data_IF_731216729875
#
_entry.id   IF_731216729875
#
_cell.length_a   1.000
_cell.length_b   1.000
_cell.length_c   1.000
_cell.angle_alpha   90.00
_cell.angle_beta   90.00
_cell.angle_gamma   90.00
#
_symmetry.space_group_name_H-M   'P 1'
#
loop_
_entity.id
_entity.type
_entity.pdbx_description
1 polymer ?
#
# COMPACT_ATOMS: atom_id res chain seq x y z
N UNK A 1 25.27 27.33 -14.93
CA UNK A 1 24.43 27.53 -13.95
C UNK A 1 23.96 28.67 -13.83
N UNK A 2 24.86 29.66 -13.28
CA UNK A 2 24.53 31.06 -13.03
C UNK A 2 23.27 31.85 -13.89
N UNK A 3 23.35 31.79 -15.20
CA UNK A 3 22.48 32.21 -16.08
C UNK A 3 21.30 31.60 -15.56
N UNK A 4 20.64 30.27 -15.52
CA UNK A 4 19.21 29.67 -15.09
C UNK A 4 19.06 30.15 -13.79
N UNK A 5 19.58 30.51 -13.03
CA UNK A 5 19.07 30.47 -11.41
C UNK A 5 18.18 32.07 -11.70
N UNK A 6 18.70 33.34 -12.76
CA UNK A 6 17.75 34.39 -12.67
C UNK A 6 17.08 34.60 -14.05
N UNK A 7 16.60 33.19 -14.49
CA UNK A 7 15.50 33.58 -14.75
C UNK A 7 14.12 33.31 -14.29
N UNK A 8 13.34 34.35 -13.93
CA UNK A 8 12.13 34.95 -13.29
C UNK A 8 11.54 33.47 -13.28
N UNK A 9 11.25 32.79 -14.37
CA UNK A 9 10.13 31.86 -14.68
C UNK A 9 10.63 30.59 -14.15
N UNK A 10 11.48 30.33 -14.14
CA UNK A 10 12.35 29.26 -13.81
C UNK A 10 12.55 29.63 -12.28
N UNK A 11 12.55 30.44 -11.76
CA UNK A 11 12.88 30.45 -10.15
C UNK A 11 11.23 30.71 -9.53
N UNK A 12 10.37 31.41 -10.32
CA UNK A 12 8.92 30.73 -9.98
C UNK A 12 8.28 29.58 -9.48
N UNK A 13 9.03 28.46 -11.38
CA UNK A 13 8.80 27.37 -10.80
C UNK A 13 8.78 26.76 -9.80
N UNK A 14 10.61 26.55 -9.29
CA UNK A 14 10.89 25.95 -8.53
C UNK A 14 9.97 26.37 -7.27
N UNK A 15 9.94 27.53 -6.62
CA UNK A 15 9.28 28.25 -5.43
C UNK A 15 8.01 27.66 -5.73
N UNK A 16 7.24 27.50 -6.76
CA UNK A 16 5.93 26.59 -6.47
C UNK A 16 5.70 25.03 -6.18
N UNK A 17 7.20 24.57 -6.90
CA UNK A 17 7.08 23.29 -6.67
C UNK A 17 7.61 23.02 -5.43
N UNK A 18 7.99 23.96 -4.46
CA UNK A 18 8.45 23.39 -3.10
C UNK A 18 7.35 24.05 -2.26
N UNK A 19 6.64 25.01 -2.30
CA UNK A 19 4.73 25.10 -1.76
C UNK A 19 4.27 24.07 -2.17
N UNK A 20 3.95 22.95 -2.68
CA UNK A 20 3.18 22.45 -3.58
C UNK A 20 3.78 20.96 -2.51
N UNK A 21 4.41 20.94 -3.23
CA UNK A 21 5.19 19.71 -2.37
C UNK A 21 5.42 19.81 -0.68
N UNK A 22 6.01 20.76 -0.26
CA UNK A 22 5.57 21.69 1.36
C UNK A 22 4.54 21.31 1.68
N UNK A 23 3.43 22.16 1.18
CA UNK A 23 1.94 21.79 2.05
C UNK A 23 1.74 20.49 1.71
N UNK A 24 1.67 19.66 0.74
CA UNK A 24 1.29 18.24 0.64
C UNK A 24 2.21 17.40 1.70
N UNK A 25 2.93 17.45 1.44
CA UNK A 25 3.62 16.81 2.82
C UNK A 25 3.79 17.17 4.09
N UNK A 26 3.39 17.95 4.70
CA UNK A 26 2.57 19.14 5.74
C UNK A 26 1.90 18.76 6.59
N UNK A 27 0.30 18.71 4.80
CA UNK A 27 -1.07 17.59 4.72
C UNK A 27 -0.87 16.60 5.67
N UNK A 28 0.13 15.80 5.13
CA UNK A 28 0.42 13.97 4.85
C UNK A 28 0.69 13.91 6.70
N UNK A 29 1.89 14.83 7.16
CA UNK A 29 2.37 14.50 8.46
C UNK A 29 1.25 14.86 9.81
N UNK A 30 0.52 16.10 9.24
CA UNK A 30 -1.12 16.69 9.85
C UNK A 30 -1.97 15.99 9.76
N UNK A 31 -2.10 14.47 9.04
CA UNK A 31 -2.92 13.67 8.99
C UNK A 31 -4.30 14.51 7.98
N UNK A 32 -4.30 15.79 7.24
CA UNK A 32 -5.06 16.32 6.84
C UNK A 32 -5.42 15.68 5.20
N UNK A 33 -4.60 14.76 4.87
CA UNK A 33 -4.60 14.26 3.70
C UNK A 33 -3.89 12.93 3.54
N UNK A 34 -5.50 12.21 3.61
CA UNK A 34 -5.01 10.52 2.88
C UNK A 34 -4.07 10.44 1.92
N UNK A 35 -3.69 9.08 1.36
CA UNK A 35 -2.84 9.00 -0.30
C UNK A 35 -4.01 8.81 -0.96
N UNK A 36 -4.60 9.94 -1.48
CA UNK A 36 -5.94 10.10 -2.40
C UNK A 36 -5.77 11.24 -3.92
N UNK A 37 -6.93 10.88 -4.50
CA UNK A 37 -6.59 10.85 -5.77
C UNK A 37 -6.05 12.93 -5.91
N UNK A 38 -5.90 13.12 -5.01
CA UNK A 38 -4.88 14.42 -5.00
C UNK A 38 -3.62 14.07 -4.71
N UNK A 39 -3.61 13.42 -4.18
CA UNK A 39 -1.56 13.27 -4.03
C UNK A 39 -0.78 12.86 -5.28
N UNK A 40 -1.81 11.66 -6.04
CA UNK A 40 -1.66 10.80 -6.85
C UNK A 40 -2.02 11.25 -8.14
N UNK A 41 -2.88 12.22 -8.31
CA UNK A 41 -3.38 12.89 -9.78
C UNK A 41 -3.19 14.20 -9.87
N UNK A 42 -3.96 15.06 -9.04
CA UNK A 42 -3.90 16.61 -8.64
C UNK A 42 -2.66 16.71 -8.68
N UNK A 43 -1.72 16.86 -7.82
CA UNK A 43 -0.46 17.13 -6.99
C UNK A 43 0.41 16.75 -8.68
N UNK A 44 0.47 15.66 -9.06
CA UNK A 44 1.13 15.69 -10.29
C UNK A 44 1.37 16.26 -11.08
N UNK A 45 0.03 16.46 -11.67
CA UNK A 45 -0.64 17.26 -13.18
C UNK A 45 -0.18 18.27 -12.57
N UNK A 46 -0.61 18.90 -11.49
CA UNK A 46 0.10 20.66 -11.49
C UNK A 46 1.52 20.77 -11.33
N UNK A 47 2.40 19.83 -10.97
CA UNK A 47 3.94 19.48 -11.42
C UNK A 47 4.07 19.33 -12.88
N UNK A 48 3.42 18.73 -13.73
CA UNK A 48 3.49 18.70 -14.98
C UNK A 48 2.75 20.27 -15.94
N UNK A 49 2.05 20.70 -15.25
CA UNK A 49 1.27 22.20 -16.14
C UNK A 49 2.40 23.06 -15.66
N UNK A 50 3.24 22.71 -14.35
CA UNK A 50 4.10 24.24 -14.06
C UNK A 50 5.15 24.08 -14.68
N UNK A 51 5.42 22.57 -14.84
CA UNK A 51 6.67 22.32 -15.67
C UNK A 51 7.21 22.55 -17.10
N UNK A 52 5.83 22.52 -17.61
CA UNK A 52 5.32 22.79 -19.17
C UNK A 52 5.17 24.66 -19.16
N UNK A 53 4.92 25.36 -17.99
CA UNK A 53 5.04 26.77 -18.21
C UNK A 53 6.50 26.76 -18.73
N UNK A 54 7.54 25.90 -18.59
CA UNK A 54 9.15 26.39 -18.14
C UNK A 54 9.31 26.95 -20.24
N UNK A 55 9.65 28.48 -20.58
CA UNK A 55 9.74 28.56 -21.93
C UNK A 55 10.97 27.76 -21.97
N UNK A 56 12.33 27.28 -21.86
CA UNK A 56 13.09 26.46 -22.94
C UNK A 56 13.13 24.97 -22.67
N UNK A 57 12.73 24.24 -23.40
CA UNK A 57 12.52 22.66 -24.12
C UNK A 57 13.82 22.31 -23.53
N UNK A 58 14.68 22.64 -23.28
CA UNK A 58 16.09 21.73 -22.80
C UNK A 58 16.02 21.56 -21.29
N UNK A 59 15.26 22.99 -20.75
CA UNK A 59 15.32 22.75 -19.14
C UNK A 59 13.88 22.09 -18.88
N UNK A 60 13.05 21.49 -19.45
CA UNK A 60 11.68 20.78 -19.20
C UNK A 60 11.99 19.17 -18.93
N UNK A 61 13.49 18.83 -19.43
CA UNK A 61 13.67 17.59 -18.99
C UNK A 61 14.02 17.46 -17.61
N UNK A 62 15.12 18.34 -17.38
CA UNK A 62 15.82 18.56 -16.18
C UNK A 62 14.74 18.55 -15.25
N UNK A 63 13.82 19.89 -15.27
CA UNK A 63 12.72 20.29 -14.74
C UNK A 63 11.66 19.21 -14.22
N UNK A 64 11.60 17.99 -14.97
CA UNK A 64 10.65 16.98 -14.56
C UNK A 64 11.25 16.11 -14.17
N UNK A 65 12.45 15.67 -14.19
CA UNK A 65 13.51 14.65 -13.35
C UNK A 65 13.35 15.03 -11.79
N UNK A 66 13.64 16.39 -11.58
CA UNK A 66 14.28 17.01 -10.28
C UNK A 66 12.72 16.91 -9.71
N UNK A 67 11.78 17.35 -10.16
CA UNK A 67 10.27 17.55 -10.21
C UNK A 67 9.99 16.29 -9.48
N UNK A 68 9.93 15.31 -10.29
CA UNK A 68 9.71 13.47 -10.01
C UNK A 68 10.60 13.24 -8.79
N UNK A 69 11.97 13.64 -8.16
CA UNK A 69 13.03 12.88 -7.34
C UNK A 69 12.22 13.35 -6.45
N UNK A 70 12.27 14.50 -6.39
CA UNK A 70 11.43 15.36 -5.16
C UNK A 70 10.11 15.00 -4.53
N UNK A 71 9.43 14.74 -5.45
CA UNK A 71 8.25 14.20 -5.52
C UNK A 71 8.15 12.74 -4.47
N UNK A 72 9.31 12.36 -4.90
CA UNK A 72 9.57 10.00 -4.80
C UNK A 72 10.20 10.51 -3.17
N UNK A 73 11.14 11.31 -2.98
CA UNK A 73 11.67 11.63 -1.74
C UNK A 73 11.21 11.96 -0.58
N UNK A 74 10.19 13.18 -1.07
CA UNK A 74 8.66 13.40 -0.40
C UNK A 74 8.35 12.28 0.35
N UNK A 75 8.02 11.13 -0.34
CA UNK A 75 7.35 10.86 -0.06
C UNK A 75 7.86 8.98 0.54
N UNK A 76 9.14 9.32 0.46
CA UNK A 76 10.58 8.54 1.33
C UNK A 76 10.64 8.86 2.83
N UNK A 77 9.15 9.38 3.18
CA UNK A 77 10.03 9.61 4.94
C UNK A 77 9.66 8.67 5.83
N UNK A 78 10.64 8.31 6.45
CA UNK A 78 10.21 7.31 7.57
C UNK A 78 9.34 6.87 8.14
N UNK A 79 8.88 5.66 8.11
CA UNK A 79 7.27 5.29 9.09
C UNK A 79 6.20 6.07 8.43
N UNK A 80 5.77 6.53 6.81
CA UNK A 80 5.13 6.66 5.94
C UNK A 80 4.81 5.52 4.84
N UNK A 81 5.59 5.93 3.92
CA UNK A 81 6.10 5.16 2.92
C UNK A 81 7.18 3.89 2.42
N UNK A 82 6.97 2.93 2.07
CA UNK A 82 7.92 2.07 2.06
C UNK A 82 8.53 2.32 0.45
N UNK A 83 9.71 1.69 0.41
CA UNK A 83 10.34 1.64 -1.15
C UNK A 83 9.78 0.91 -2.08
N UNK A 84 8.53 0.38 -2.03
CA UNK A 84 7.77 -0.85 -2.90
C UNK A 84 6.34 0.18 -3.36
N UNK A 85 6.21 1.05 -2.70
CA UNK A 85 5.34 2.00 -2.66
C UNK A 85 5.68 3.37 -3.61
N UNK A 86 6.83 3.41 -3.61
CA UNK A 86 7.90 4.53 -4.59
C UNK A 86 7.51 4.06 -5.78
N UNK A 87 8.36 2.64 -5.86
CA UNK A 87 8.17 2.20 -7.28
C UNK A 87 6.84 1.55 -7.63
N UNK A 88 5.37 1.68 -6.93
CA UNK A 88 4.05 1.38 -7.31
C UNK A 88 3.56 2.42 -7.43
N UNK A 89 4.12 4.06 -7.58
CA UNK A 89 3.73 4.85 -7.35
C UNK A 89 4.33 5.42 -8.67
N UNK A 90 5.34 5.13 -9.01
CA UNK A 90 5.99 5.94 -10.11
C UNK A 90 5.35 5.55 -11.70
N UNK A 91 4.42 4.58 -12.40
CA UNK A 91 3.76 4.20 -13.30
C UNK A 91 2.37 5.45 -13.26
N UNK A 92 1.99 5.68 -12.39
CA UNK A 92 0.92 6.92 -12.29
C UNK A 92 1.59 8.18 -12.18
N UNK A 93 2.15 8.51 -11.26
CA UNK A 93 2.82 9.91 -11.15
C UNK A 93 3.47 10.27 -12.74
N UNK A 94 4.34 9.36 -13.16
CA UNK A 94 4.78 10.05 -14.40
C UNK A 94 4.01 10.31 -15.38
N UNK A 95 3.24 9.26 -15.95
CA UNK A 95 2.53 9.91 -16.94
C UNK A 95 1.46 11.35 -16.96
N UNK A 96 0.66 11.05 -15.51
CA UNK A 96 0.18 12.36 -14.71
C UNK A 96 0.98 14.03 -15.04
N UNK A 97 2.23 13.57 -14.91
CA UNK A 97 2.95 15.23 -15.40
C UNK A 97 3.17 15.02 -16.43
N UNK A 98 3.86 14.18 -17.56
CA UNK A 98 3.53 13.88 -18.76
C UNK A 98 2.38 14.84 -19.35
N UNK A 99 0.95 14.23 -19.13
CA UNK A 99 -0.18 14.86 -19.10
C UNK A 99 -0.41 16.26 -18.90
N UNK A 100 0.14 16.77 -17.84
CA UNK A 100 0.44 18.15 -17.62
C UNK A 100 1.17 19.08 -18.23
N UNK A 101 2.15 18.67 -18.69
CA UNK A 101 3.10 19.04 -19.41
C UNK A 101 2.54 19.55 -20.79
N UNK A 102 2.07 18.40 -21.39
CA UNK A 102 1.24 18.40 -22.45
C UNK A 102 0.59 19.24 -22.79
N UNK A 103 -0.60 19.41 -21.87
CA UNK A 103 -1.69 20.57 -21.62
C UNK A 103 -1.12 21.75 -21.90
N UNK A 104 -0.04 22.65 -21.16
CA UNK A 104 0.43 23.36 -21.30
C UNK A 104 1.03 23.68 -22.32
N UNK A 105 1.78 22.90 -22.94
CA UNK A 105 2.18 23.33 -24.21
C UNK A 105 1.34 23.45 -25.45
N UNK A 106 0.08 22.36 -25.08
CA UNK A 106 -0.72 22.85 -26.32
C UNK A 106 -1.47 24.32 -25.71
N UNK A 107 -1.93 24.70 -25.13
CA UNK A 107 -2.33 25.80 -24.45
C UNK A 107 -1.65 26.75 -24.91
N UNK A 108 -0.10 27.11 -24.70
CA UNK A 108 0.94 27.96 -25.54
C UNK A 108 0.71 27.62 -27.06
N UNK A 109 0.69 27.17 -27.66
CA UNK A 109 0.95 26.96 -29.21
C UNK A 109 -0.79 27.27 -29.99
N UNK A 110 -1.92 27.45 -29.21
CA UNK A 110 -3.12 28.13 -29.49
C UNK A 110 -2.61 29.46 -28.98
N UNK A 111 -2.12 30.32 -28.95
CA UNK A 111 -1.79 31.50 -28.55
C UNK A 111 -2.22 32.83 -27.84
N UNK A 112 -3.03 31.95 -26.68
CA UNK A 112 -3.90 32.94 -25.74
C UNK A 112 -2.73 32.66 -24.63
N UNK A 113 -1.20 32.41 -24.39
CA UNK A 113 -0.40 32.63 -23.27
C UNK A 113 0.44 33.51 -23.93
N UNK A 114 0.49 34.50 -24.47
CA UNK A 114 1.49 35.43 -25.48
C UNK A 114 1.87 36.67 -24.50
N UNK A 115 1.20 37.21 -23.64
CA UNK A 115 1.63 38.15 -22.90
C UNK A 115 1.32 38.30 -21.41
N UNK A 116 2.57 38.40 -20.78
CA UNK A 116 2.65 39.00 -19.37
C UNK A 116 2.37 38.67 -17.97
N UNK A 117 2.57 37.98 -17.19
CA UNK A 117 1.95 37.08 -15.82
C UNK A 117 1.54 36.25 -15.63
N UNK A 118 2.51 34.57 -15.90
CA UNK A 118 2.32 33.37 -16.07
C UNK A 118 1.56 33.22 -14.30
N UNK A 119 1.89 33.96 -13.60
CA UNK A 119 1.44 33.55 -11.91
C UNK A 119 -0.05 33.28 -11.93
N UNK A 120 -1.00 33.72 -12.07
CA UNK A 120 -2.17 33.40 -11.82
C UNK A 120 -2.66 32.09 -12.62
N UNK A 121 -2.33 31.67 -13.69
CA UNK A 121 -2.53 30.36 -14.83
C UNK A 121 -1.38 29.32 -13.38
N UNK A 122 -0.43 29.56 -12.76
CA UNK A 122 0.34 28.88 -12.06
C UNK A 122 -0.09 28.74 -10.73
N UNK A 123 -0.73 29.39 -9.63
CA UNK A 123 -1.62 29.60 -8.78
C UNK A 123 -2.83 29.24 -8.62
N UNK A 124 -4.10 29.09 -9.65
CA UNK A 124 -5.46 28.63 -9.71
C UNK A 124 -5.19 27.28 -9.57
N UNK A 125 -4.67 26.52 -9.82
CA UNK A 125 -4.44 24.83 -9.30
C UNK A 125 -4.43 24.94 -7.62
N UNK A 126 -3.77 25.97 -7.18
CA UNK A 126 -3.15 25.93 -6.10
C UNK A 126 -4.32 26.19 -5.38
N UNK A 127 -5.67 26.39 -5.10
CA UNK A 127 -6.89 26.71 -4.48
C UNK A 127 -7.68 25.04 -4.86
N UNK A 128 -8.32 24.64 -5.74
CA UNK A 128 -8.75 23.50 -5.98
C UNK A 128 -7.80 22.67 -5.15
N UNK A 129 -6.60 22.19 -4.82
CA UNK A 129 -5.49 20.98 -4.90
C UNK A 129 -5.55 21.82 -2.72
N UNK A 130 -5.78 22.81 -2.33
CA UNK A 130 -5.94 23.37 -1.12
C UNK A 130 -7.39 22.96 -0.08
N UNK A 131 -8.54 22.97 -1.43
CA UNK A 131 -9.68 23.11 -0.96
C UNK A 131 -9.98 21.41 -1.19
N UNK A 132 -9.48 20.49 -2.05
CA UNK A 132 -9.87 19.20 -2.12
C UNK A 132 -9.20 18.19 -1.47
N UNK A 133 -8.28 18.35 -1.05
CA UNK A 133 -7.08 17.73 0.29
C UNK A 133 -8.34 17.35 1.35
N UNK A 134 -9.17 18.56 2.04
CA UNK A 134 -9.55 18.40 3.35
C UNK A 134 -11.13 18.05 2.95
N UNK A 135 -11.87 18.55 1.70
CA UNK A 135 -13.06 17.88 1.45
C UNK A 135 -13.40 16.11 0.94
N UNK A 136 -12.24 15.79 0.43
CA UNK A 136 -12.30 14.46 0.12
C UNK A 136 -12.11 13.90 1.73
N UNK A 137 -11.20 13.77 2.28
CA UNK A 137 -11.18 14.10 3.68
C UNK A 137 -12.20 13.31 4.26
N UNK A 138 -12.95 14.52 4.63
CA UNK A 138 -14.05 14.75 5.21
C UNK A 138 -15.33 13.60 4.69
N UNK A 139 -15.72 13.66 3.06
CA UNK A 139 -16.70 13.01 2.72
C UNK A 139 -16.17 11.52 2.75
N UNK A 140 -15.25 10.95 2.64
CA UNK A 140 -14.66 9.59 2.97
C UNK A 140 -14.26 9.01 4.13
N UNK A 141 -14.25 9.78 5.24
CA UNK A 141 -14.07 9.30 6.67
C UNK A 141 -15.36 8.10 6.83
N UNK A 142 -16.65 8.66 6.29
CA UNK A 142 -17.51 7.56 6.67
C UNK A 142 -18.28 6.31 5.80
N UNK A 143 -17.32 6.41 4.28
CA UNK A 143 -17.79 5.47 3.30
C UNK A 143 -16.79 4.60 2.83
N UNK A 144 -15.55 3.88 3.91
CA UNK A 144 -15.06 2.96 3.40
C UNK A 144 -15.56 1.33 3.47
N UNK A 145 -15.55 1.05 1.92
CA UNK A 145 -15.73 -0.52 1.46
C UNK A 145 -14.73 -1.51 2.64
N UNK A 146 -15.66 -2.60 2.61
CA UNK A 146 -15.09 -3.73 3.29
C UNK A 146 -14.58 -4.85 2.20
N UNK A 147 -13.15 -4.97 1.91
CA UNK A 147 -12.74 -5.33 0.87
C UNK A 147 -12.40 -7.17 1.44
N UNK A 148 -12.68 -8.00 0.27
CA UNK A 148 -12.40 -9.47 0.62
C UNK A 148 -11.26 -10.26 0.16
N UNK A 149 -10.42 -10.65 -0.29
CA UNK A 149 -9.57 -11.41 -0.10
C UNK A 149 -9.79 -12.95 -0.09
N UNK A 150 -9.85 -13.93 -1.09
CA UNK A 150 -10.59 -15.40 -0.94
C UNK A 150 -9.12 -15.96 -1.35
N UNK A 151 -8.29 -16.86 -0.79
CA UNK A 151 -7.48 -17.91 -1.43
C UNK A 151 -7.69 -19.18 -0.46
N UNK A 152 -7.57 -20.40 -1.78
CA UNK A 152 -7.72 -21.79 -1.55
C UNK A 152 -6.82 -22.97 -1.73
N UNK A 153 -6.27 -23.75 -0.42
CA UNK A 153 -5.20 -24.58 -0.81
C UNK A 153 -5.99 -25.94 -0.08
N UNK A 154 -5.29 -26.86 -1.07
CA UNK A 154 -5.62 -28.61 -0.81
C UNK A 154 -4.54 -29.64 -0.14
N UNK A 155 -4.75 -29.62 0.71
CA UNK A 155 -3.84 -30.30 1.32
C UNK A 155 -4.07 -31.77 1.86
N UNK A 156 -3.35 -33.02 1.52
CA UNK A 156 -2.74 -34.15 1.71
C UNK A 156 -3.18 -34.85 2.68
N UNK A 157 -3.78 -34.04 4.35
CA UNK A 157 -3.92 -34.26 5.48
C UNK A 157 -5.74 -34.00 5.85
N UNK A 158 -5.97 -34.44 6.92
CA UNK A 158 -7.39 -34.29 7.36
C UNK A 158 -7.96 -32.86 8.06
N UNK A 159 -8.68 -32.71 8.27
CA UNK A 159 -9.38 -31.06 8.42
C UNK A 159 -7.99 -30.67 9.87
N UNK A 160 -8.87 -31.62 10.67
CA UNK A 160 -7.84 -31.66 12.10
C UNK A 160 -6.78 -31.64 12.08
N UNK A 161 -5.83 -32.28 11.23
CA UNK A 161 -4.58 -31.91 11.44
C UNK A 161 -3.93 -30.83 10.68
N UNK A 162 -4.40 -30.32 10.12
CA UNK A 162 -4.54 -28.98 9.10
C UNK A 162 -4.85 -28.03 9.81
N UNK A 163 -6.12 -28.02 10.60
CA UNK A 163 -6.42 -27.22 11.92
C UNK A 163 -5.14 -27.08 12.87
N UNK A 164 -5.06 -27.76 13.36
CA UNK A 164 -4.09 -28.10 14.39
C UNK A 164 -2.32 -27.86 14.19
N UNK A 165 -1.93 -27.76 12.94
CA UNK A 165 -1.00 -26.72 12.50
C UNK A 165 -0.61 -25.49 11.76
N UNK A 166 -2.42 -25.03 11.73
CA UNK A 166 -2.14 -23.45 11.43
C UNK A 166 -2.92 -22.72 12.49
N UNK A 167 -3.67 -22.99 13.73
CA UNK A 167 -4.23 -22.51 14.75
C UNK A 167 -2.97 -21.52 15.44
N UNK A 168 -1.80 -22.11 15.71
CA UNK A 168 -0.51 -21.49 16.63
C UNK A 168 0.32 -21.90 15.71
N UNK A 169 1.98 -21.06 15.18
CA UNK A 169 2.54 -21.84 14.69
C UNK A 169 3.62 -20.61 15.00
N UNK A 170 5.04 -21.40 15.34
CA UNK A 170 5.96 -20.95 16.27
C UNK A 170 6.99 -20.33 14.91
N UNK A 171 6.99 -20.68 13.72
CA UNK A 171 8.05 -19.95 13.11
C UNK A 171 7.94 -20.41 11.74
N UNK A 172 7.41 -19.29 10.50
CA UNK A 172 7.47 -19.17 9.50
C UNK A 172 8.55 -19.56 8.85
N UNK A 173 9.11 -20.83 8.00
CA UNK A 173 10.12 -20.63 7.17
C UNK A 173 10.26 -21.31 5.52
N UNK A 174 8.88 -20.64 5.01
CA UNK A 174 8.36 -20.99 3.53
C UNK A 174 10.05 -20.21 2.81
N UNK A 175 10.03 -20.48 1.61
CA UNK A 175 9.74 -19.57 0.35
C UNK A 175 9.58 -18.57 0.04
N UNK A 176 9.74 -17.04 0.09
CA UNK A 176 9.11 -16.20 0.20
C UNK A 176 8.57 -16.00 -0.89
N UNK A 177 7.42 -15.47 -1.29
CA UNK A 177 7.01 -14.85 -2.53
C UNK A 177 8.31 -13.76 -2.89
N UNK A 178 7.65 -13.39 -4.17
CA UNK A 178 9.33 -12.10 -4.64
C UNK A 178 9.04 -10.50 -4.02
N UNK A 179 7.07 -10.11 -3.77
CA UNK A 179 7.32 -9.08 -3.01
C UNK A 179 7.57 -8.93 -1.58
N UNK A 180 7.57 -9.77 -0.49
CA UNK A 180 7.95 -10.39 0.03
C UNK A 180 9.34 -10.06 0.62
N UNK A 181 10.54 -9.95 -0.46
CA UNK A 181 11.47 -9.71 0.18
C UNK A 181 12.14 -8.00 0.16
N UNK A 182 10.80 -7.69 -0.38
CA UNK A 182 10.94 -5.86 -0.32
C UNK A 182 10.10 -5.64 1.09
N UNK A 183 8.59 -4.56 1.00
CA UNK A 183 8.53 -4.15 1.79
C UNK A 183 7.14 -4.56 2.54
N UNK A 184 6.57 -5.85 2.27
CA UNK A 184 5.75 -6.78 2.38
C UNK A 184 5.80 -7.42 3.65
N UNK A 185 4.79 -6.77 4.37
CA UNK A 185 4.73 -7.37 6.10
C UNK A 185 5.17 -9.10 5.93
N UNK A 186 6.23 -9.52 6.22
CA UNK A 186 6.63 -10.96 6.44
C UNK A 186 6.24 -11.90 7.71
N UNK A 187 5.32 -12.74 8.11
CA UNK A 187 4.63 -12.97 9.10
C UNK A 187 5.98 -13.79 9.65
N UNK A 188 5.87 -13.89 11.05
CA UNK A 188 7.38 -14.78 11.68
C UNK A 188 6.81 -15.80 12.58
N UNK A 189 5.58 -15.35 13.13
CA UNK A 189 4.86 -16.24 14.39
C UNK A 189 3.60 -15.61 14.38
N UNK A 190 2.78 -16.65 15.32
CA UNK A 190 1.32 -16.92 15.62
C UNK A 190 1.34 -17.10 16.90
N UNK A 191 0.68 -16.59 17.71
CA UNK A 191 0.78 -17.32 19.11
C UNK A 191 -0.88 -17.51 19.37
N UNK A 192 -1.26 -18.59 19.96
CA UNK A 192 -2.65 -18.30 20.38
C UNK A 192 -2.52 -18.58 21.74
N UNK A 193 -3.25 -17.68 22.32
CA UNK A 193 -3.46 -17.79 23.70
C UNK A 193 -4.19 -19.05 24.18
N UNK A 194 -6.13 -18.90 23.56
CA UNK A 194 -6.84 -19.64 24.26
C UNK A 194 -7.36 -20.23 23.32
N UNK A 195 -8.13 -21.33 23.00
CA UNK A 195 -8.20 -22.05 21.94
C UNK A 195 -9.76 -21.54 21.68
N UNK A 196 -10.56 -20.91 22.36
CA UNK A 196 -12.42 -20.89 22.74
C UNK A 196 -12.31 -19.34 22.29
N UNK A 197 -13.88 -19.34 21.67
CA UNK A 197 -14.35 -18.30 21.70
C UNK A 197 -14.46 -16.89 22.65
N UNK A 198 -13.54 -15.64 22.22
CA UNK A 198 -12.86 -14.73 22.96
C UNK A 198 -11.35 -14.60 23.45
N UNK A 199 -10.46 -16.02 22.69
CA UNK A 199 -9.19 -16.15 23.31
C UNK A 199 -8.66 -15.04 21.78
N UNK A 200 -7.45 -14.55 22.43
CA UNK A 200 -6.30 -14.16 21.71
C UNK A 200 -5.34 -14.92 20.82
N UNK A 201 -5.24 -14.30 19.24
CA UNK A 201 -4.12 -14.72 19.11
C UNK A 201 -3.23 -13.37 18.18
N UNK A 202 -1.52 -13.12 18.44
CA UNK A 202 -1.08 -12.19 18.02
C UNK A 202 -0.45 -13.08 16.84
N UNK A 203 0.16 -12.25 15.99
CA UNK A 203 0.78 -12.46 14.88
C UNK A 203 2.03 -11.24 14.93
N UNK A 204 3.35 -11.93 14.84
CA UNK A 204 4.01 -11.02 14.77
C UNK A 204 4.98 -10.96 13.28
N UNK A 205 5.10 -9.77 12.87
CA UNK A 205 5.57 -9.59 11.73
C UNK A 205 6.78 -9.01 11.39
N UNK A 206 7.69 -9.03 11.11
CA UNK A 206 8.95 -8.44 10.39
C UNK A 206 8.90 -7.75 8.41
N UNK A 207 9.80 -6.78 8.72
CA UNK A 207 10.18 -5.85 7.42
C UNK A 207 10.87 -7.28 6.36
N UNK A 208 10.37 -7.00 5.20
CA UNK A 208 11.48 -7.58 4.69
C UNK A 208 12.85 -6.94 4.34
N UNK A 209 13.85 -8.08 3.56
CA UNK A 209 15.57 -7.72 3.48
C UNK A 209 15.68 -6.43 3.16
N UNK A 210 15.18 -5.69 2.20
CA UNK A 210 15.20 -4.37 1.65
C UNK A 210 14.37 -3.94 2.23
N UNK A 211 13.27 -4.09 3.20
CA UNK A 211 12.62 -3.16 3.79
C UNK A 211 13.58 -1.86 4.70
N UNK A 212 13.23 -0.77 4.54
CA UNK A 212 13.92 0.34 5.12
C UNK A 212 13.18 0.46 6.68
N UNK A 213 13.87 0.54 8.15
CA UNK A 213 13.40 0.89 9.47
C UNK A 213 12.44 -0.55 9.90
N UNK A 214 12.83 -1.22 9.52
CA UNK A 214 11.22 -2.52 9.59
C UNK A 214 9.84 -2.09 8.99
N UNK A 215 9.70 -1.18 8.22
CA UNK A 215 8.66 -0.83 7.29
C UNK A 215 7.68 -2.55 7.29
N UNK A 216 6.80 -2.24 7.76
CA UNK A 216 5.87 -3.77 7.70
C UNK A 216 5.65 -4.61 8.88
N UNK A 217 6.62 -4.19 9.72
CA UNK A 217 7.05 -5.07 10.95
C UNK A 217 6.11 -4.51 12.03
N UNK A 218 5.40 -5.24 13.33
CA UNK A 218 5.14 -4.83 13.89
C UNK A 218 4.14 -6.16 14.35
N UNK A 219 2.94 -5.69 14.65
CA UNK A 219 1.58 -6.91 15.33
C UNK A 219 0.41 -6.72 14.87
N UNK A 220 0.11 -7.98 14.92
CA UNK A 220 -1.89 -7.93 14.64
C UNK A 220 -2.42 -8.91 15.76
N UNK A 221 -3.36 -8.57 16.15
CA UNK A 221 -4.14 -9.26 17.34
C UNK A 221 -5.32 -9.66 17.22
N UNK A 222 -5.66 -10.59 16.85
CA UNK A 222 -7.05 -11.45 16.61
C UNK A 222 -7.78 -11.93 17.46
N UNK A 223 -9.00 -11.49 17.93
CA UNK A 223 -10.30 -12.24 18.56
C UNK A 223 -10.62 -13.20 18.22
N UNK A 224 -10.70 -14.69 18.38
CA UNK A 224 -11.72 -15.56 18.54
C UNK A 224 -13.36 -15.23 18.40
N UNK A 225 -13.63 -15.28 17.34
CA UNK A 225 -15.47 -14.95 17.09
C UNK A 225 -16.19 -15.95 16.98
N UNK A 226 -15.94 -17.17 16.20
CA UNK A 226 -16.49 -18.35 15.91
C UNK A 226 -15.06 -19.28 15.96
N UNK A 227 -15.57 -20.63 16.43
CA UNK A 227 -14.58 -21.75 16.45
C UNK A 227 -15.42 -22.95 16.50
N UNK A 228 -14.85 -23.94 15.26
CA UNK A 228 -15.56 -25.39 15.60
C UNK A 228 -14.16 -25.93 14.72
N UNK A 229 -13.51 -26.74 15.75
CA UNK A 229 -12.12 -27.39 15.21
C UNK A 229 -11.99 -28.30 14.26
N UNK A 230 -11.22 -27.78 13.04
CA UNK A 230 -11.35 -28.82 11.83
C UNK A 230 -12.88 -28.51 10.94
N UNK A 231 -13.11 -27.31 10.83
CA UNK A 231 -14.03 -26.64 10.16
C UNK A 231 -14.21 -25.45 10.13
N UNK A 232 -14.12 -24.23 11.01
CA UNK A 232 -13.89 -22.77 11.28
C UNK A 232 -12.97 -22.74 12.25
N UNK A 233 -12.36 -21.62 11.67
CA UNK A 233 -11.77 -20.66 12.71
C UNK A 233 -11.78 -19.09 11.80
N UNK A 234 -12.85 -18.36 13.01
CA UNK A 234 -12.88 -17.22 12.59
C UNK A 234 -12.62 -15.98 13.68
N UNK A 235 -11.90 -14.83 13.20
CA UNK A 235 -11.13 -13.74 13.96
C UNK A 235 -11.53 -12.71 13.70
N UNK A 236 -11.79 -11.39 14.57
CA UNK A 236 -12.00 -10.02 13.91
C UNK A 236 -10.38 -9.73 14.35
N UNK A 237 -9.59 -8.82 13.79
CA UNK A 237 -9.13 -8.05 14.39
C UNK A 237 -8.91 -7.01 15.43
N UNK A 238 -8.54 -7.14 16.16
CA UNK A 238 -9.36 -6.11 17.75
C UNK A 238 -8.03 -4.85 17.86
N UNK A 239 -6.30 -5.38 17.45
CA UNK A 239 -5.57 -4.62 17.29
C UNK A 239 -4.64 -4.46 15.79
N UNK A 240 -4.25 -3.59 15.58
CA UNK A 240 -3.60 -3.47 14.42
C UNK A 240 -2.14 -2.66 14.82
N UNK A 241 -0.90 -2.92 14.41
CA UNK A 241 0.39 -2.45 15.00
C UNK A 241 1.37 -2.72 13.82
N UNK A 242 1.09 -2.40 12.43
CA UNK A 242 2.26 -2.14 11.58
C UNK A 242 2.78 -0.91 11.65
N UNK A 243 4.27 -1.09 11.22
CA UNK A 243 5.03 -0.06 10.67
C UNK A 243 4.71 0.71 9.78
N UNK A 244 3.88 2.28 9.31
CA UNK A 244 3.75 2.38 7.85
C UNK A 244 2.80 2.00 7.31
N UNK A 245 2.04 1.24 7.98
CA UNK A 245 0.65 0.76 7.11
C UNK A 245 -0.62 1.46 7.42
N UNK A 246 -1.11 2.46 8.25
CA UNK A 246 -2.02 3.10 8.76
C UNK A 246 -2.95 3.38 7.63
N UNK A 247 -3.07 3.11 6.08
CA UNK A 247 -3.68 3.46 4.84
C UNK A 247 -4.45 2.00 5.11
N UNK A 248 -4.18 0.85 5.50
CA UNK A 248 -4.96 -0.57 5.56
C UNK A 248 -4.96 -0.82 6.97
N UNK A 249 -6.59 -1.24 6.62
CA UNK A 249 -7.37 -1.61 7.91
C UNK A 249 -7.85 -3.08 8.14
N UNK A 250 -7.16 -3.90 8.58
CA UNK A 250 -7.74 -5.26 8.46
C UNK A 250 -8.53 -5.33 9.17
N UNK A 251 -9.91 -6.36 9.28
CA UNK A 251 -11.16 -6.19 9.94
C UNK A 251 -11.22 -7.39 10.10
N UNK A 252 -11.41 -8.88 9.12
CA UNK A 252 -11.40 -10.43 9.73
C UNK A 252 -10.40 -10.93 9.13
N UNK A 253 -10.07 -12.65 9.91
CA UNK A 253 -9.56 -13.00 8.84
C UNK A 253 -10.32 -14.74 9.51
N UNK A 254 -10.08 -15.10 8.44
CA UNK A 254 -11.21 -16.37 8.67
C UNK A 254 -10.99 -17.74 7.52
N UNK A 255 -11.07 -18.72 8.36
CA UNK A 255 -9.87 -20.06 8.26
C UNK A 255 -11.18 -20.86 8.04
N UNK A 256 -11.81 -21.70 6.60
CA UNK A 256 -12.75 -22.46 6.65
C UNK A 256 -11.90 -23.83 6.16
N UNK A 257 -12.52 -25.09 6.97
CA UNK A 257 -11.42 -26.38 6.32
C UNK A 257 -12.97 -27.24 6.27
N UNK A 258 -12.67 -27.97 4.82
CA UNK A 258 -14.32 -28.58 4.20
C UNK A 258 -13.18 -29.84 3.81
N UNK A 259 -13.64 -30.94 4.68
CA UNK A 259 -12.92 -32.39 3.87
C UNK A 259 -13.55 -32.76 2.61
N UNK A 260 -12.48 -32.92 2.06
CA UNK A 260 -12.74 -33.57 0.33
C UNK A 260 -12.40 -34.83 0.37
N UNK A 261 -12.39 -35.35 0.85
CA UNK A 261 -11.30 -37.12 1.51
C UNK A 261 -11.18 -37.83 2.70
N UNK A 262 -11.12 -38.97 2.85
CA UNK A 262 -10.88 -39.26 4.09
C UNK A 262 -9.25 -38.99 4.64
N UNK A 263 -8.17 -38.24 3.98
CA UNK A 263 -7.42 -37.69 4.22
C UNK A 263 -7.11 -36.51 3.38
N UNK A 264 -8.06 -35.64 3.22
CA UNK A 264 -7.84 -34.19 2.57
C UNK A 264 -8.44 -33.69 2.54
N UNK A 265 -8.04 -32.20 3.34
CA UNK A 265 -8.76 -30.85 3.29
C UNK A 265 -8.23 -30.00 2.47
N UNK A 266 -9.45 -29.33 1.99
CA UNK A 266 -9.82 -28.06 1.37
C UNK A 266 -9.86 -26.80 2.04
N UNK A 267 -8.96 -26.18 2.43
CA UNK A 267 -8.35 -24.86 3.72
C UNK A 267 -9.10 -23.92 2.46
N UNK A 268 -9.67 -22.83 3.18
CA UNK A 268 -9.93 -21.65 2.59
C UNK A 268 -10.18 -20.50 3.34
N UNK A 269 -9.08 -19.89 2.82
CA UNK A 269 -8.31 -18.41 4.01
C UNK A 269 -9.09 -17.42 3.44
N UNK A 270 -9.81 -16.50 4.27
CA UNK A 270 -10.27 -15.40 3.76
C UNK A 270 -9.62 -14.03 4.56
N UNK A 271 -9.37 -12.95 4.07
CA UNK A 271 -9.16 -12.00 5.02
C UNK A 271 -9.85 -10.78 4.28
N UNK A 272 -10.50 -10.38 5.22
CA UNK A 272 -11.29 -8.39 5.17
C UNK A 272 -10.53 -7.03 5.62
N UNK A 273 -10.50 -6.38 4.00
CA UNK A 273 -9.54 -4.88 4.87
C UNK A 273 -10.60 -3.82 4.54
N UNK A 274 -10.02 -2.88 4.99
CA UNK A 274 -10.46 -1.27 4.40
C UNK A 274 -9.39 -0.99 3.73
N UNK A 275 -9.63 0.36 3.12
CA UNK A 275 -7.87 0.88 2.27
C UNK A 275 -8.59 2.44 2.25
N UNK A 276 -7.63 3.07 2.93
CA UNK A 276 -7.90 4.65 2.35
C UNK A 276 -7.34 4.95 0.89
N UNK A 277 -6.36 4.32 0.23
CA UNK A 277 -5.89 4.64 -0.61
C UNK A 277 -6.74 4.29 -1.83
N UNK A 278 -6.68 5.79 -3.05
CA UNK A 278 -6.77 6.27 -3.90
C UNK A 278 -6.45 6.48 -5.24
N UNK A 279 -6.15 6.47 -6.32
CA UNK A 279 -7.68 5.39 -7.09
C UNK A 279 -8.09 3.76 -6.20
N UNK A 280 -9.06 3.45 -6.81
CA UNK A 280 -9.23 2.24 -5.68
C UNK A 280 -8.84 1.43 -6.99
N UNK A 281 -8.98 1.42 -8.31
CA UNK A 281 -9.10 0.86 -9.58
C UNK A 281 -7.51 0.35 -9.77
N UNK A 282 -6.67 1.46 -9.27
CA UNK A 282 -5.28 1.39 -9.09
C UNK A 282 -4.49 0.47 -8.12
N UNK A 283 -4.99 0.82 -6.65
CA UNK A 283 -4.79 0.18 -5.65
C UNK A 283 -5.42 -0.53 -5.16
N UNK A 284 -6.07 -1.18 -5.04
CA UNK A 284 -7.30 -2.32 -4.85
C UNK A 284 -6.51 -3.53 -5.78
N UNK A 285 -6.43 -4.00 -7.09
CA UNK A 285 -5.68 -5.05 -7.30
C UNK A 285 -3.91 -4.93 -6.52
N UNK A 286 -3.43 -4.28 -6.46
CA UNK A 286 -2.01 -4.40 -6.01
C UNK A 286 -2.13 -4.66 -4.41
N UNK A 287 -3.10 -4.40 -3.21
CA UNK A 287 -3.07 -4.97 -2.02
C UNK A 287 -4.00 -5.99 -2.48
N UNK A 288 -4.83 -6.36 -3.24
CA UNK A 288 -4.92 -8.67 -3.39
C UNK A 288 -3.99 -8.66 -2.91
N UNK A 289 -3.40 -8.43 -4.50
CA UNK A 289 -1.92 -9.18 -4.40
C UNK A 289 -1.23 -9.29 -3.53
N UNK A 290 -0.68 -8.10 -2.56
CA UNK A 290 0.19 -8.74 -1.74
C UNK A 290 -0.93 -8.99 -0.01
N UNK A 291 -1.87 -9.12 -0.01
CA UNK A 291 -2.56 -10.37 0.67
C UNK A 291 -2.42 -11.59 0.39
N UNK A 292 -2.93 -11.81 -1.14
CA UNK A 292 -2.60 -13.24 -1.48
C UNK A 292 -1.35 -13.75 -1.25
N UNK A 293 -0.31 -12.87 -1.52
CA UNK A 293 1.32 -13.71 -1.31
C UNK A 293 1.03 -14.18 0.04
N UNK A 294 1.01 -13.09 1.05
CA UNK A 294 0.65 -13.18 2.16
C UNK A 294 -0.26 -14.91 2.63
N UNK A 295 -1.77 -15.30 1.87
CA UNK A 295 -1.84 -16.19 2.38
C UNK A 295 -0.84 -17.51 1.70
N UNK A 296 0.06 -17.22 0.15
CA UNK A 296 0.33 -18.17 -0.46
C UNK A 296 1.61 -18.52 0.93
N UNK A 297 2.19 -17.57 1.13
CA UNK A 297 3.43 -18.04 1.90
C UNK A 297 3.32 -18.91 3.01
N UNK A 298 1.91 -18.25 4.05
CA UNK A 298 1.37 -18.79 5.24
C UNK A 298 1.10 -20.25 4.96
N UNK A 299 0.53 -20.75 3.41
CA UNK A 299 0.13 -21.70 2.68
C UNK A 299 1.13 -22.80 2.46
N UNK A 300 2.58 -22.25 2.23
CA UNK A 300 3.76 -22.69 1.74
C UNK A 300 4.47 -23.32 3.20
N UNK A 301 4.06 -22.48 4.03
CA UNK A 301 4.45 -22.98 5.43
C UNK A 301 3.89 -24.12 6.20
N UNK A 302 2.73 -23.81 6.13
CA UNK A 302 1.02 -25.22 6.71
C UNK A 302 1.69 -26.56 5.92
N UNK A 303 2.37 -26.38 4.35
CA UNK A 303 2.90 -27.70 3.64
C UNK A 303 3.98 -28.05 4.37
N UNK A 304 4.89 -27.05 4.67
CA UNK A 304 6.19 -28.01 4.96
C UNK A 304 5.98 -28.19 6.84
N UNK A 305 5.25 -27.82 7.67
CA UNK A 305 4.91 -28.00 9.06
C UNK A 305 3.75 -29.37 8.74
N UNK A 306 2.83 -29.55 7.84
CA UNK A 306 2.53 -30.24 8.01
C UNK A 306 3.36 -32.22 7.59
N UNK A 307 4.25 -31.81 6.74
CA UNK A 307 5.09 -33.04 6.36
C UNK A 307 5.97 -32.97 7.39
N UNK A 308 6.44 -31.95 8.01
CA UNK A 308 7.07 -32.34 9.15
C UNK A 308 7.10 -32.97 10.45
N UNK A 309 5.72 -32.33 10.85
CA UNK A 309 4.66 -32.69 11.93
C UNK A 309 4.41 -34.21 11.82
N UNK A 310 4.09 -35.06 10.36
CA UNK A 310 3.09 -36.44 10.49
C UNK A 310 3.93 -37.32 8.95
N UNK A 311 5.26 -36.94 8.97
CA UNK A 311 5.84 -38.22 8.01
C UNK A 311 6.36 -39.18 9.01
N UNK A 312 6.80 -38.76 10.06
CA UNK A 312 7.06 -39.88 10.67
C UNK A 312 6.22 -41.26 11.13
N UNK A 313 4.84 -40.90 10.24
CA UNK A 313 3.80 -42.27 10.53
C UNK A 313 3.94 -43.36 9.46
N UNK A 314 4.26 -43.00 8.22
CA UNK A 314 4.23 -43.40 6.65
C UNK A 314 5.53 -44.42 6.41
N UNK A 315 6.51 -44.87 7.54
CA UNK A 315 7.75 -45.65 7.03
C UNK A 315 7.49 -47.02 7.92
N UNK A 316 6.39 -47.30 8.27
CA UNK A 316 6.16 -49.12 8.51
C UNK A 316 5.42 -49.26 7.91
#
# INVERSE_FOLDING_TARGET
MKQILKDRSFQLSIILTFIFLGTGITFLFLGWVYYSWVLFILLPLILGLAIGAIPNTRYVLIGAIVATIICLMGLYVPGLSGLLCIVMTLPIVVPIICIGYIVTHLAKRYDEIKSTNLLPVLLIPLIPFLIAAPVEQRIRKDEQAIIEVKTVGVFNYTSQQVYDAIKSVDTLDADKPFLMNFDLPIPTKCVLEKEEVGGLRTCYFKGGRLSNADFGGGTIVEKITRLQKGKVLQMDVVNYNLIGRKWLGFKQAIYYFDSVGAHQCKMTRITTYTSVLTPRWYWEPLEKMGIRQEHDYVFSNLEKDLKRKYRSVISH
#
